data_IF_797808945837
#
_entry.id   IF_797808945837
#
_cell.length_a   1.000
_cell.length_b   1.000
_cell.length_c   1.000
_cell.angle_alpha   90.00
_cell.angle_beta   90.00
_cell.angle_gamma   90.00
#
_symmetry.space_group_name_H-M   'P 1'
#
loop_
_entity.id
_entity.type
_entity.pdbx_description
1 polymer ?
#
# COMPACT_ATOMS: atom_id res chain seq x y z
N UNK A 1 0.38 29.74 40.73
CA UNK A 1 1.13 28.62 40.97
C UNK A 1 0.49 27.68 39.84
N UNK A 2 -0.30 27.86 38.56
CA UNK A 2 -1.12 27.81 38.10
C UNK A 2 -0.63 27.78 36.39
N UNK A 3 0.31 28.54 36.25
CA UNK A 3 0.76 28.54 34.87
C UNK A 3 1.74 26.99 34.71
N UNK A 4 2.73 26.61 35.74
CA UNK A 4 3.14 25.64 35.79
C UNK A 4 2.76 24.32 35.30
N UNK A 5 1.10 24.04 35.92
CA UNK A 5 0.22 22.77 35.90
C UNK A 5 0.04 22.78 34.36
N UNK A 6 0.06 24.24 33.75
CA UNK A 6 -0.52 24.41 32.42
C UNK A 6 0.06 23.50 31.18
N UNK A 7 1.83 24.05 31.61
CA UNK A 7 2.99 23.82 30.43
C UNK A 7 2.78 22.51 30.60
N UNK A 8 2.71 21.89 31.67
CA UNK A 8 2.72 20.07 32.16
C UNK A 8 2.10 19.84 31.36
N UNK A 9 0.63 20.16 31.42
CA UNK A 9 -0.52 19.18 31.14
C UNK A 9 -0.47 19.64 29.37
N UNK A 10 -0.06 21.09 28.58
CA UNK A 10 -0.30 20.90 27.45
C UNK A 10 0.91 20.38 27.04
N UNK A 11 2.12 19.86 27.52
CA UNK A 11 3.23 19.54 26.77
C UNK A 11 2.98 17.49 26.58
N UNK A 12 2.33 16.79 27.87
CA UNK A 12 1.49 15.86 28.09
C UNK A 12 0.40 15.68 26.71
N UNK A 13 -0.39 16.89 26.33
CA UNK A 13 -1.41 16.48 25.89
C UNK A 13 -0.98 16.34 24.60
N UNK A 14 0.33 17.01 23.71
CA UNK A 14 0.82 17.43 23.23
C UNK A 14 1.66 15.85 22.43
N UNK A 15 2.12 15.51 23.51
CA UNK A 15 3.20 14.11 22.83
C UNK A 15 1.96 12.92 22.89
N UNK A 16 0.54 13.34 23.53
CA UNK A 16 -0.33 12.05 23.56
C UNK A 16 -1.22 12.19 22.17
N UNK A 17 -1.01 13.59 21.79
CA UNK A 17 -1.93 13.70 20.32
C UNK A 17 -0.79 13.33 19.04
N UNK A 18 0.30 13.57 19.40
CA UNK A 18 1.24 13.19 18.50
C UNK A 18 1.55 11.73 18.45
N UNK A 19 1.72 10.89 19.26
CA UNK A 19 1.58 9.72 19.84
C UNK A 19 0.15 8.61 18.92
N UNK A 20 -0.68 9.26 19.00
CA UNK A 20 -2.01 8.87 18.28
C UNK A 20 -1.48 8.72 16.37
N UNK A 21 -1.57 10.01 16.26
CA UNK A 21 -1.16 10.38 14.38
C UNK A 21 -0.10 9.54 14.10
N UNK A 22 0.93 8.89 14.48
CA UNK A 22 1.64 7.48 13.98
C UNK A 22 1.38 6.71 13.56
N UNK A 23 -0.19 6.30 14.22
CA UNK A 23 -0.50 4.69 13.84
C UNK A 23 -1.30 4.57 12.79
N UNK A 24 -1.06 5.16 11.28
CA UNK A 24 -1.94 5.40 10.28
C UNK A 24 -1.10 5.15 9.14
N UNK A 25 0.18 4.34 9.29
CA UNK A 25 0.67 3.53 8.06
C UNK A 25 0.15 2.07 8.11
N UNK A 26 -1.44 1.67 7.51
CA UNK A 26 -1.99 0.76 7.08
C UNK A 26 -1.50 0.49 5.53
N UNK A 27 -0.87 -0.51 4.96
CA UNK A 27 -0.78 -0.67 3.77
C UNK A 27 -1.63 -1.98 3.63
N UNK A 28 -3.07 -0.88 2.91
CA UNK A 28 -4.18 -2.14 2.79
C UNK A 28 -3.62 -3.00 1.87
N UNK A 29 -3.65 -4.92 2.06
CA UNK A 29 -3.56 -5.38 1.02
C UNK A 29 -4.54 -5.64 0.02
N UNK A 30 -4.57 -6.15 -1.01
CA UNK A 30 -5.15 -6.10 -2.05
C UNK A 30 -6.61 -7.19 -1.59
N UNK A 31 -7.81 -7.23 -1.45
CA UNK A 31 -8.88 -7.75 -0.58
C UNK A 31 -9.28 -8.70 -1.73
N UNK A 32 -10.33 -9.70 -1.82
CA UNK A 32 -11.15 -10.70 -2.86
C UNK A 32 -12.36 -9.26 -3.03
N UNK A 33 -12.57 -9.07 -4.49
CA UNK A 33 -14.10 -7.96 -5.12
C UNK A 33 -12.75 -6.63 -5.55
N UNK A 34 -12.04 -6.46 -4.74
CA UNK A 34 -11.26 -5.34 -5.01
C UNK A 34 -10.25 -5.09 -6.30
N UNK A 35 -10.29 -3.82 -7.37
CA UNK A 35 -9.74 -4.07 -8.25
C UNK A 35 -8.41 -3.79 -8.33
N UNK A 36 -7.98 -5.14 -8.99
CA UNK A 36 -6.82 -5.00 -9.43
C UNK A 36 -5.56 -3.66 -9.71
N UNK A 37 -5.30 -3.79 -9.42
CA UNK A 37 -4.10 -2.24 -9.58
C UNK A 37 -3.62 -2.20 -11.46
N UNK A 38 -3.52 -1.25 -12.27
CA UNK A 38 -3.48 -1.59 -13.37
C UNK A 38 -2.26 -1.61 -13.92
N UNK A 39 -1.66 -2.59 -13.51
CA UNK A 39 -0.37 -2.68 -14.47
C UNK A 39 0.20 -2.32 -15.42
N UNK A 40 1.57 -2.06 -15.95
CA UNK A 40 2.00 -1.69 -17.18
C UNK A 40 3.32 -2.48 -16.94
N UNK A 41 3.11 -3.53 -17.84
CA UNK A 41 4.66 -4.44 -17.91
C UNK A 41 5.22 -4.63 -19.62
N UNK A 42 6.29 -4.73 -19.81
CA UNK A 42 6.64 -4.90 -20.88
C UNK A 42 6.81 -6.43 -20.55
N UNK A 43 6.69 -7.24 -22.15
CA UNK A 43 6.12 -8.61 -22.20
C UNK A 43 7.74 -8.84 -23.00
N UNK A 44 7.64 -9.79 -22.98
CA UNK A 44 8.46 -11.17 -23.57
C UNK A 44 8.80 -10.91 -25.36
N UNK A 45 7.53 -9.83 -26.06
CA UNK A 45 7.65 -9.46 -27.42
C UNK A 45 7.68 -8.07 -27.64
N UNK A 46 8.44 -7.69 -27.14
CA UNK A 46 8.92 -6.26 -26.63
C UNK A 46 7.41 -5.21 -26.85
N UNK A 47 6.69 -5.52 -26.39
CA UNK A 47 5.07 -4.81 -26.43
C UNK A 47 4.90 -4.64 -25.12
N UNK A 48 4.72 -3.27 -24.81
CA UNK A 48 4.00 -2.58 -23.11
C UNK A 48 2.33 -3.27 -23.14
N UNK A 49 2.01 -4.13 -22.22
CA UNK A 49 0.35 -4.02 -21.61
C UNK A 49 0.10 -3.57 -20.66
N UNK A 50 -1.04 -3.00 -20.61
CA UNK A 50 -1.92 -2.96 -19.52
C UNK A 50 -2.74 -4.05 -19.03
N UNK A 51 -3.15 -3.95 -17.28
CA UNK A 51 -4.40 -5.00 -17.05
C UNK A 51 -5.77 -4.44 -17.50
N UNK A 52 -5.60 -3.02 -17.72
CA UNK A 52 -6.87 -2.70 -18.30
C UNK A 52 -7.34 -3.05 -19.87
N UNK A 53 -6.32 -3.43 -20.78
CA UNK A 53 -6.94 -4.07 -21.52
C UNK A 53 -7.45 -5.23 -21.75
N UNK A 54 -7.64 -5.91 -20.54
CA UNK A 54 -8.15 -7.71 -20.60
C UNK A 54 -9.52 -7.27 -19.68
N UNK A 55 -9.62 -6.21 -19.03
CA UNK A 55 -10.67 -6.11 -17.97
C UNK A 55 -11.98 -6.30 -19.42
N UNK A 56 -12.57 -7.55 -18.37
CA UNK A 56 -14.03 -8.25 -19.50
C UNK A 56 -14.11 -8.78 -20.65
N UNK A 57 -13.07 -9.14 -21.19
CA UNK A 57 -13.15 -9.61 -21.71
C UNK A 57 -12.29 -10.94 -21.55
N UNK A 58 -11.52 -11.22 -20.69
CA UNK A 58 -11.11 -12.57 -20.29
C UNK A 58 -10.45 -12.38 -19.19
N UNK A 59 -10.46 -13.51 -17.91
CA UNK A 59 -9.35 -13.91 -17.04
C UNK A 59 -8.21 -13.80 -16.92
N UNK A 60 -7.57 -13.65 -16.17
CA UNK A 60 -6.19 -12.68 -16.09
C UNK A 60 -5.43 -13.51 -14.64
N UNK A 61 -4.54 -14.12 -14.37
CA UNK A 61 -3.90 -14.85 -13.45
C UNK A 61 -2.16 -14.24 -13.59
N UNK A 62 -1.69 -13.55 -12.32
CA UNK A 62 -0.81 -12.79 -12.04
C UNK A 62 0.01 -13.65 -11.12
N UNK A 63 1.32 -14.30 -11.42
CA UNK A 63 2.02 -15.10 -10.54
C UNK A 63 3.33 -14.37 -10.72
N UNK A 64 4.11 -14.32 -9.49
CA UNK A 64 6.06 -13.75 -9.10
C UNK A 64 6.62 -14.57 -8.67
N UNK A 65 7.59 -14.75 -9.38
CA UNK A 65 8.95 -15.53 -9.20
C UNK A 65 10.30 -15.06 -8.63
N UNK A 66 10.59 -15.36 -7.67
CA UNK A 66 12.05 -14.79 -7.54
C UNK A 66 13.01 -14.66 -8.46
N UNK A 67 13.17 -15.44 -9.30
CA UNK A 67 14.89 -15.58 -10.36
C UNK A 67 14.09 -16.39 -11.90
N UNK A 68 13.85 -15.94 -12.92
CA UNK A 68 14.10 -16.43 -14.05
C UNK A 68 14.72 -17.22 -14.05
N UNK A 69 14.34 -18.87 -14.84
CA UNK A 69 15.36 -20.24 -15.00
C UNK A 69 15.29 -20.81 -13.76
N UNK A 70 14.79 -20.31 -12.48
CA UNK A 70 15.03 -21.39 -11.56
C UNK A 70 14.30 -22.88 -11.49
N UNK A 71 14.43 -23.77 -10.34
CA UNK A 71 13.60 -24.59 -10.18
C UNK A 71 12.43 -24.30 -9.27
N UNK A 72 12.20 -23.12 -8.81
CA UNK A 72 11.35 -23.19 -7.42
C UNK A 72 11.84 -23.06 -6.50
#
# INVERSE_FOLDING_TARGET
MNEWYSTELCMKLTTLLLALFISHIVTAAPQEGDLAPNFELQASDDEIYTLAQFRGKQPVVISFFPKAFTGG
#
